data_IF_907379253853
#
_entry.id   IF_907379253853
#
_cell.length_a   1.000
_cell.length_b   1.000
_cell.length_c   1.000
_cell.angle_alpha   90.00
_cell.angle_beta   90.00
_cell.angle_gamma   90.00
#
_symmetry.space_group_name_H-M   'P 1'
#
loop_
_entity.id
_entity.type
_entity.pdbx_description
1 polymer ?
#
# COMPACT_ATOMS: atom_id res chain seq x y z
N UNK A 1 -39.29 -3.51 39.33
CA UNK A 1 -37.57 -3.13 38.68
C UNK A 1 -37.67 -2.43 37.63
N UNK A 2 -37.78 -0.90 37.81
CA UNK A 2 -37.38 0.87 37.54
C UNK A 2 -35.87 0.73 36.65
N UNK A 3 -36.38 1.70 35.88
CA UNK A 3 -35.22 2.39 34.82
C UNK A 3 -34.91 2.12 33.85
N UNK A 4 -34.32 2.58 32.58
CA UNK A 4 -35.52 3.72 31.86
C UNK A 4 -34.72 3.88 30.46
N UNK A 5 -35.74 4.82 30.01
CA UNK A 5 -35.50 5.64 28.87
C UNK A 5 -33.90 5.95 28.28
N UNK A 6 -34.14 6.31 27.09
CA UNK A 6 -33.89 7.71 26.47
C UNK A 6 -33.49 7.19 24.67
N UNK A 7 -34.56 7.80 24.24
CA UNK A 7 -34.35 8.31 22.54
C UNK A 7 -32.68 8.67 22.02
N UNK A 8 -32.39 8.30 20.73
CA UNK A 8 -33.27 8.95 19.42
C UNK A 8 -32.81 9.75 18.70
N UNK A 9 -32.36 10.16 17.51
CA UNK A 9 -31.98 11.19 16.42
C UNK A 9 -30.76 11.09 15.55
N UNK A 10 -30.90 11.20 14.34
CA UNK A 10 -31.53 11.37 13.36
C UNK A 10 -30.98 12.72 13.34
N UNK A 11 -29.63 13.10 11.77
CA UNK A 11 -29.59 13.91 10.86
C UNK A 11 -29.52 13.18 9.76
N UNK A 12 -29.65 13.53 8.32
CA UNK A 12 -29.80 14.34 7.84
C UNK A 12 -28.83 15.13 6.99
N UNK A 13 -28.78 14.56 5.95
CA UNK A 13 -27.68 15.15 4.92
C UNK A 13 -28.20 16.97 3.95
N UNK A 14 -26.38 17.22 4.19
CA UNK A 14 -26.57 18.62 3.39
C UNK A 14 -26.00 18.38 2.06
N UNK A 15 -26.83 19.09 1.31
CA UNK A 15 -26.75 19.62 -0.31
C UNK A 15 -25.63 21.48 -0.54
N UNK A 16 -24.72 20.77 -1.16
CA UNK A 16 -24.26 22.47 -1.51
C UNK A 16 -24.75 23.89 -1.85
N UNK A 17 -24.18 24.03 -1.27
CA UNK A 17 -24.75 25.88 -1.34
C UNK A 17 -23.45 26.69 -2.17
N UNK A 18 -24.26 27.67 -3.08
CA UNK A 18 -23.93 28.44 -4.18
C UNK A 18 -22.72 29.51 -3.70
N UNK A 19 -22.41 29.60 -4.72
CA UNK A 19 -21.74 30.81 -5.54
C UNK A 19 -22.14 32.08 -4.65
N UNK A 20 -21.03 32.96 -4.20
CA UNK A 20 -21.36 34.36 -4.34
C UNK A 20 -19.62 34.70 -4.37
N UNK A 21 -19.80 35.54 -5.26
CA UNK A 21 -18.20 36.48 -5.59
C UNK A 21 -18.23 37.78 -4.88
N UNK A 22 -16.94 38.64 -4.37
CA UNK A 22 -17.14 39.39 -3.41
C UNK A 22 -15.66 39.62 -3.55
N UNK A 23 -15.32 40.82 -4.43
CA UNK A 23 -14.56 41.57 -4.03
C UNK A 23 -13.06 41.75 -3.16
N UNK A 24 -12.06 41.77 -3.71
CA UNK A 24 -10.55 41.52 -2.97
C UNK A 24 -9.77 42.84 -3.60
N UNK A 25 -10.06 43.82 -2.67
CA UNK A 25 -9.24 45.30 -2.85
C UNK A 25 -8.49 44.94 -1.17
N UNK A 26 -6.52 44.57 -1.57
CA UNK A 26 -5.98 45.67 -0.68
C UNK A 26 -5.77 44.87 1.01
N UNK A 27 -4.56 44.51 0.62
CA UNK A 27 -3.09 44.88 2.00
C UNK A 27 -2.09 43.81 1.70
N UNK A 28 -0.79 44.34 0.99
CA UNK A 28 0.01 43.70 0.96
C UNK A 28 0.99 43.55 2.15
N UNK A 29 1.13 42.77 3.02
CA UNK A 29 1.82 42.36 4.23
C UNK A 29 3.26 41.51 4.04
N UNK A 30 4.08 41.99 4.03
CA UNK A 30 5.43 41.88 3.31
C UNK A 30 5.64 40.64 4.17
N UNK A 31 5.86 39.56 3.66
CA UNK A 31 6.66 38.12 3.80
C UNK A 31 7.64 38.47 3.68
N UNK A 32 8.41 38.40 4.94
CA UNK A 32 10.12 38.24 5.19
C UNK A 32 10.53 36.81 4.62
N UNK A 33 11.78 37.02 3.55
CA UNK A 33 11.93 35.37 2.93
C UNK A 33 12.62 34.40 4.17
N UNK A 34 11.77 33.53 4.13
CA UNK A 34 12.67 32.57 5.26
C UNK A 34 13.76 32.10 4.21
N UNK A 35 14.71 32.47 4.87
CA UNK A 35 16.28 31.88 4.22
C UNK A 35 15.97 30.45 4.48
N UNK A 36 16.32 29.49 3.40
CA UNK A 36 16.05 28.02 3.53
C UNK A 36 17.77 28.37 4.51
N UNK A 37 17.23 27.41 5.62
CA UNK A 37 18.25 26.89 6.03
C UNK A 37 19.14 25.68 5.51
N UNK A 38 20.51 26.46 4.98
CA UNK A 38 21.62 25.64 4.35
C UNK A 38 21.87 24.57 5.86
N UNK A 39 21.01 23.71 6.29
CA UNK A 39 21.78 22.82 6.47
C UNK A 39 22.62 21.93 6.22
N UNK A 40 24.23 22.59 6.96
CA UNK A 40 25.08 21.90 6.65
C UNK A 40 25.51 20.63 6.91
N UNK A 41 25.59 19.73 5.51
CA UNK A 41 25.80 18.54 5.63
C UNK A 41 26.79 17.88 7.08
N UNK A 42 26.41 17.44 7.91
CA UNK A 42 26.79 16.77 8.95
C UNK A 42 28.31 15.89 8.68
N UNK A 43 29.31 15.94 8.46
CA UNK A 43 30.66 15.37 7.85
C UNK A 43 30.73 13.84 8.59
N UNK A 44 29.58 12.91 8.50
CA UNK A 44 29.94 12.02 9.27
C UNK A 44 29.59 11.82 10.50
N UNK A 45 28.79 11.65 11.12
CA UNK A 45 28.58 11.50 12.77
C UNK A 45 28.67 9.51 13.12
N UNK A 46 29.86 9.43 13.22
CA UNK A 46 30.52 8.08 13.58
C UNK A 46 30.31 8.03 14.86
N UNK A 47 29.08 8.84 15.66
CA UNK A 47 28.78 8.90 17.34
C UNK A 47 27.41 7.51 17.08
N UNK A 48 27.52 6.92 15.55
CA UNK A 48 26.42 6.05 16.41
C UNK A 48 27.38 4.91 16.93
N UNK A 49 26.62 4.35 17.75
CA UNK A 49 27.61 2.96 18.53
C UNK A 49 28.35 1.71 17.81
N UNK A 50 27.15 1.33 16.68
CA UNK A 50 26.91 0.78 15.73
C UNK A 50 28.15 0.65 14.67
N UNK A 51 28.25 1.86 14.23
CA UNK A 51 29.49 2.14 13.46
C UNK A 51 30.72 2.04 13.78
N UNK A 52 30.71 2.44 15.03
CA UNK A 52 32.48 2.59 15.42
C UNK A 52 32.89 0.90 15.88
N UNK A 53 31.84 0.28 15.92
CA UNK A 53 32.26 -1.43 15.82
C UNK A 53 32.61 -1.95 14.59
N UNK A 54 31.78 -1.32 13.25
CA UNK A 54 31.62 -1.79 12.08
C UNK A 54 31.73 -0.77 10.92
N UNK A 55 32.96 0.03 10.99
CA UNK A 55 33.49 0.78 10.31
C UNK A 55 33.41 0.59 8.56
N UNK A 56 33.13 -0.63 8.41
CA UNK A 56 33.01 -1.55 6.82
C UNK A 56 31.64 -1.65 6.48
N UNK A 57 30.48 -1.21 7.69
CA UNK A 57 29.14 -1.66 7.27
C UNK A 57 29.01 -0.82 5.78
N UNK A 58 28.19 -1.75 4.76
CA UNK A 58 27.57 -0.96 3.54
C UNK A 58 26.00 -0.26 3.80
N UNK A 59 26.06 0.87 4.27
CA UNK A 59 24.68 1.83 4.26
C UNK A 59 24.19 1.82 2.49
N UNK A 60 22.69 1.66 2.66
CA UNK A 60 22.30 2.27 1.61
C UNK A 60 22.25 3.80 1.40
N UNK A 61 22.60 4.04 0.00
CA UNK A 61 23.41 5.33 -0.05
C UNK A 61 21.85 6.83 0.15
N UNK A 62 20.73 5.96 -0.41
CA UNK A 62 19.81 6.98 0.23
C UNK A 62 19.52 7.42 2.03
N UNK A 63 19.89 6.43 2.28
CA UNK A 63 19.85 6.31 3.93
C UNK A 63 21.22 6.21 4.45
N UNK A 64 21.85 6.43 3.79
CA UNK A 64 23.81 6.74 4.69
C UNK A 64 23.69 7.91 5.92
N UNK A 65 22.96 8.87 5.58
CA UNK A 65 23.64 10.58 6.39
C UNK A 65 22.11 10.77 7.10
N UNK A 66 21.37 10.37 7.52
CA UNK A 66 20.08 10.77 8.51
C UNK A 66 20.12 9.68 8.82
N UNK A 67 19.82 9.83 10.47
CA UNK A 67 18.77 8.96 11.43
C UNK A 67 19.33 8.57 12.50
N UNK A 68 18.83 8.05 14.14
CA UNK A 68 19.75 7.62 14.68
C UNK A 68 19.39 6.44 15.24
N UNK A 69 18.34 5.38 14.41
CA UNK A 69 18.74 4.10 14.08
C UNK A 69 19.01 3.91 12.88
N UNK A 70 19.44 2.25 13.03
CA UNK A 70 20.22 1.71 11.96
C UNK A 70 19.52 -0.03 11.43
N UNK A 71 18.66 0.58 10.91
CA UNK A 71 17.95 -0.98 10.57
C UNK A 71 18.79 -2.08 9.62
N UNK A 72 19.42 -3.47 9.33
CA UNK A 72 20.14 -4.36 9.29
C UNK A 72 19.60 -5.23 8.94
N UNK A 73 19.54 -5.32 6.89
CA UNK A 73 18.67 -6.13 5.99
C UNK A 73 19.71 -6.99 5.84
N UNK A 74 19.97 -8.44 5.89
CA UNK A 74 20.45 -9.31 5.19
C UNK A 74 19.98 -9.74 4.06
N UNK A 75 20.93 -9.89 2.98
CA UNK A 75 20.64 -10.45 1.69
C UNK A 75 22.04 -11.46 1.21
N UNK A 76 21.45 -12.38 1.35
CA UNK A 76 23.04 -13.55 1.35
C UNK A 76 23.67 -13.34 2.25
N UNK A 77 24.94 -13.35 2.05
CA UNK A 77 26.61 -13.43 2.63
C UNK A 77 26.32 -11.28 3.29
N UNK A 78 25.27 -10.31 2.29
CA UNK A 78 25.84 -9.06 1.94
C UNK A 78 24.50 -8.62 3.22
N UNK A 79 25.23 -7.24 4.29
CA UNK A 79 24.38 -6.64 5.54
C UNK A 79 24.58 -4.95 4.56
N UNK A 80 23.13 -4.52 4.60
CA UNK A 80 22.94 -3.45 3.90
C UNK A 80 22.49 -2.97 5.12
N UNK A 81 22.75 -1.82 5.85
CA UNK A 81 22.21 -0.87 7.25
C UNK A 81 21.02 0.44 6.10
N UNK A 82 20.29 0.62 6.54
CA UNK A 82 19.40 1.84 6.65
C UNK A 82 19.60 2.58 8.20
N UNK A 83 20.10 4.36 7.55
CA UNK A 83 20.24 5.03 8.91
C UNK A 83 18.52 5.55 8.18
N UNK A 84 17.80 5.78 9.51
CA UNK A 84 16.41 6.05 9.46
C UNK A 84 15.99 6.52 11.10
N UNK A 85 15.55 7.58 11.14
CA UNK A 85 14.70 8.50 11.92
C UNK A 85 13.79 7.48 13.16
N UNK A 86 14.14 7.33 14.55
CA UNK A 86 12.93 6.47 15.68
C UNK A 86 12.25 6.85 15.56
N UNK A 87 12.18 8.44 15.22
CA UNK A 87 10.73 9.17 15.45
C UNK A 87 9.46 8.47 14.29
N UNK A 88 9.97 8.66 12.95
CA UNK A 88 9.34 7.71 11.92
C UNK A 88 9.23 6.46 12.21
N UNK A 89 9.86 5.63 12.60
CA UNK A 89 9.71 4.07 12.37
C UNK A 89 8.26 3.80 13.89
N UNK A 90 8.83 4.76 14.83
CA UNK A 90 7.39 4.52 16.04
C UNK A 90 6.10 4.76 15.23
N UNK A 91 5.77 6.56 14.80
CA UNK A 91 4.79 6.21 14.13
C UNK A 91 4.16 5.50 12.73
N UNK A 92 4.88 4.82 12.40
CA UNK A 92 4.83 3.79 11.02
C UNK A 92 4.43 2.38 12.02
N UNK A 93 4.92 1.96 12.89
CA UNK A 93 4.76 0.29 13.59
C UNK A 93 4.61 0.15 14.95
N UNK A 94 3.54 -0.47 15.06
CA UNK A 94 3.64 -0.80 16.66
C UNK A 94 4.81 -1.60 17.13
N UNK A 95 5.17 -2.37 16.33
CA UNK A 95 6.39 -3.34 15.97
C UNK A 95 7.93 -2.67 16.66
N UNK A 96 7.71 -1.73 15.84
CA UNK A 96 9.13 -0.76 15.73
C UNK A 96 8.64 -0.12 17.38
N UNK A 97 7.59 0.39 18.14
CA UNK A 97 7.81 1.26 19.20
C UNK A 97 8.48 -0.16 20.17
N UNK A 98 7.56 -1.12 20.24
CA UNK A 98 8.10 -2.37 20.74
C UNK A 98 9.72 -2.82 21.21
N UNK A 99 10.42 -2.57 19.94
CA UNK A 99 11.41 -2.90 19.72
C UNK A 99 12.63 -1.82 19.89
N UNK A 100 12.39 -0.45 19.55
CA UNK A 100 13.16 0.72 20.13
C UNK A 100 12.49 0.79 21.52
N UNK A 101 11.73 0.42 22.19
CA UNK A 101 11.92 0.43 23.82
C UNK A 101 12.87 -0.84 24.59
N UNK A 102 12.72 -1.72 22.88
CA UNK A 102 13.83 -3.17 24.44
C UNK A 102 15.23 -2.74 24.67
N UNK A 103 15.62 -3.58 25.68
CA UNK A 103 17.07 -3.36 26.19
C UNK A 103 18.02 -3.64 25.54
N UNK A 104 18.12 -4.59 24.67
CA UNK A 104 19.00 -5.14 23.53
C UNK A 104 18.94 -3.51 22.10
N UNK A 105 18.14 -2.92 22.09
CA UNK A 105 18.08 -1.93 21.38
C UNK A 105 18.54 -0.16 21.96
N UNK A 106 18.55 -0.44 23.30
CA UNK A 106 19.47 0.93 24.18
C UNK A 106 21.07 0.64 24.03
N UNK A 107 21.61 -1.03 24.21
CA UNK A 107 22.82 -1.14 23.81
C UNK A 107 23.50 -0.98 22.54
N UNK A 108 22.54 -1.09 21.45
CA UNK A 108 23.24 -0.94 20.14
C UNK A 108 22.60 0.14 19.05
N UNK A 109 21.49 0.76 19.50
CA UNK A 109 20.74 1.20 18.64
C UNK A 109 20.50 0.73 17.06
N UNK A 110 20.94 -0.27 17.08
CA UNK A 110 20.58 -1.25 16.02
C UNK A 110 19.14 -2.15 15.84
N UNK A 111 18.59 -1.97 14.79
CA UNK A 111 17.28 -3.42 14.30
C UNK A 111 17.96 -4.44 13.61
N UNK A 112 17.79 -5.75 13.66
CA UNK A 112 18.39 -6.62 12.37
C UNK A 112 16.69 -7.49 11.82
N UNK A 113 16.53 -6.73 10.65
CA UNK A 113 15.52 -6.65 9.70
C UNK A 113 15.50 -8.40 8.99
N UNK A 114 14.25 -9.64 8.69
CA UNK A 114 14.68 -10.50 7.37
C UNK A 114 13.92 -10.28 6.40
N UNK A 115 13.60 -8.62 6.62
CA UNK A 115 13.39 -8.31 4.77
C UNK A 115 14.43 -8.19 3.91
N UNK A 116 14.55 -8.41 2.48
CA UNK A 116 15.02 -8.19 2.09
C UNK A 116 15.44 -7.09 1.53
N UNK A 117 16.43 -6.48 1.09
CA UNK A 117 17.26 -4.77 1.38
C UNK A 117 16.27 -4.07 0.21
N UNK A 118 16.04 -4.75 -0.99
CA UNK A 118 15.02 -4.01 -1.81
C UNK A 118 13.49 -3.77 -1.18
N UNK A 119 12.66 -4.43 -0.49
CA UNK A 119 11.64 -4.34 0.24
C UNK A 119 11.77 -3.45 1.46
N UNK A 120 12.80 -3.43 2.01
CA UNK A 120 13.01 -2.61 3.38
C UNK A 120 13.57 -1.50 2.45
N UNK A 121 13.80 -1.04 1.37
CA UNK A 121 14.02 0.11 0.92
C UNK A 121 12.54 0.74 0.19
N UNK A 122 12.18 0.28 -0.10
CA UNK A 122 10.60 0.53 -0.82
C UNK A 122 9.65 1.02 0.13
N UNK A 123 9.54 0.17 1.67
CA UNK A 123 8.94 0.76 2.71
C UNK A 123 9.26 1.91 3.51
N UNK A 124 10.94 1.71 3.29
CA UNK A 124 11.27 3.16 4.55
C UNK A 124 11.21 4.80 3.31
N UNK A 125 11.49 4.12 2.01
CA UNK A 125 11.26 5.30 1.01
C UNK A 125 9.30 5.61 1.26
N UNK A 126 8.51 4.79 0.99
CA UNK A 126 7.16 4.76 1.48
C UNK A 126 7.17 6.12 2.55
N UNK A 127 7.36 5.47 3.36
CA UNK A 127 7.56 6.21 5.51
C UNK A 127 7.42 7.99 4.93
N UNK A 128 8.59 8.04 4.22
CA UNK A 128 9.13 9.37 3.60
C UNK A 128 8.64 10.47 2.24
N UNK A 129 7.65 9.82 2.07
CA UNK A 129 6.35 10.40 1.25
C UNK A 129 5.67 11.57 1.50
N UNK A 130 6.27 12.94 1.14
CA UNK A 130 5.86 14.13 1.68
C UNK A 130 6.44 14.87 2.53
N UNK A 131 7.97 13.77 2.87
CA UNK A 131 8.74 14.56 3.58
C UNK A 131 9.94 15.07 2.80
N UNK A 132 10.32 16.92 3.22
CA UNK A 132 10.73 17.68 2.57
C UNK A 132 12.40 17.35 2.93
N UNK A 133 12.24 16.96 4.09
CA UNK A 133 13.78 16.30 4.58
C UNK A 133 14.75 15.15 3.56
N UNK A 134 13.54 14.46 2.92
CA UNK A 134 14.02 13.17 2.16
C UNK A 134 13.63 14.04 0.37
N UNK A 135 14.06 15.20 0.18
CA UNK A 135 14.08 15.46 -1.28
C UNK A 135 14.70 14.34 -2.43
N UNK A 136 14.80 13.28 -2.12
CA UNK A 136 15.13 11.92 -3.10
C UNK A 136 13.65 12.60 -4.32
N UNK A 137 14.16 12.24 -5.39
CA UNK A 137 13.57 12.07 -7.17
C UNK A 137 12.02 11.10 -6.22
N UNK A 138 10.92 11.99 -6.43
CA UNK A 138 9.82 11.53 -7.11
C UNK A 138 9.69 9.88 -7.39
N UNK A 139 8.95 9.22 -6.40
CA UNK A 139 9.06 7.96 -6.75
C UNK A 139 8.12 7.34 -7.74
N UNK A 140 8.20 6.42 -8.20
CA UNK A 140 7.01 5.52 -9.32
C UNK A 140 7.52 3.99 -8.60
N UNK A 141 6.45 4.10 -8.05
CA UNK A 141 6.60 2.49 -7.14
C UNK A 141 6.16 1.37 -7.97
N UNK A 142 6.95 0.22 -8.13
CA UNK A 142 7.09 -0.45 -8.58
C UNK A 142 5.63 -1.92 -8.26
N UNK A 143 4.92 -2.34 -9.16
CA UNK A 143 4.20 -3.36 -8.62
C UNK A 143 4.69 -3.89 -6.93
N UNK A 144 6.40 -4.33 -7.42
CA UNK A 144 6.99 -5.34 -6.13
C UNK A 144 7.10 -4.34 -4.74
N UNK A 145 7.39 -3.08 -5.21
CA UNK A 145 6.93 -2.12 -3.94
C UNK A 145 5.82 -1.86 -3.18
N UNK A 146 4.67 -2.00 -3.90
CA UNK A 146 3.49 -1.78 -3.31
C UNK A 146 3.49 -3.15 -2.98
N UNK A 147 3.83 -4.10 -2.97
CA UNK A 147 3.57 -5.65 -2.24
C UNK A 147 4.35 -5.69 -1.13
N UNK A 148 5.34 -5.13 -1.09
CA UNK A 148 6.41 -5.26 -0.13
C UNK A 148 5.82 -4.25 1.31
N UNK A 149 5.36 -3.15 0.53
CA UNK A 149 4.72 -2.20 1.29
C UNK A 149 3.38 -2.58 2.11
N UNK A 150 2.39 -3.17 1.30
CA UNK A 150 1.41 -3.83 1.77
C UNK A 150 1.70 -5.03 3.18
N UNK A 151 2.83 -5.84 2.31
CA UNK A 151 3.27 -6.90 4.09
C UNK A 151 3.65 -6.15 4.66
N UNK A 152 4.71 -4.90 4.79
CA UNK A 152 4.97 -4.55 5.75
C UNK A 152 3.84 -3.91 6.91
N UNK A 153 2.67 -2.94 6.09
CA UNK A 153 1.82 -2.78 6.69
C UNK A 153 0.92 -3.50 7.72
N UNK A 154 1.06 -4.93 6.92
CA UNK A 154 0.23 -5.87 7.34
C UNK A 154 0.86 -6.93 8.98
N UNK A 155 2.69 -6.98 8.43
CA UNK A 155 3.23 -7.66 9.50
C UNK A 155 3.60 -7.04 10.67
N UNK A 156 3.80 -5.44 10.51
CA UNK A 156 4.79 -4.62 11.48
C UNK A 156 3.86 -3.72 12.84
N UNK A 157 2.32 -4.32 12.33
CA UNK A 157 1.37 -3.69 12.98
C UNK A 157 1.16 -2.32 12.72
N UNK A 158 1.70 -1.54 11.36
CA UNK A 158 1.33 -0.35 11.43
C UNK A 158 -0.40 0.37 11.43
N UNK A 159 -0.33 1.89 11.55
CA UNK A 159 -1.58 2.52 11.81
C UNK A 159 -2.32 2.20 10.64
N UNK A 160 -3.74 1.84 10.71
CA UNK A 160 -4.68 2.04 9.47
C UNK A 160 -4.43 3.07 8.51
N UNK A 161 -3.97 4.37 9.06
CA UNK A 161 -4.14 5.60 8.39
C UNK A 161 -2.88 4.98 7.47
N UNK A 162 -1.95 4.62 7.56
CA UNK A 162 -1.04 4.31 6.49
C UNK A 162 -1.36 3.21 5.29
N UNK A 163 -2.50 2.49 5.78
CA UNK A 163 -3.22 1.65 5.07
C UNK A 163 -3.54 2.10 3.98
N UNK A 164 -4.97 3.21 4.31
CA UNK A 164 -5.33 4.31 3.76
C UNK A 164 -4.62 5.18 2.90
N UNK A 165 -3.42 5.42 3.07
CA UNK A 165 -2.32 6.11 2.02
C UNK A 165 -1.86 5.51 0.79
N UNK A 166 -1.93 4.65 1.19
CA UNK A 166 -1.15 3.25 0.35
C UNK A 166 -2.36 3.00 -0.84
N UNK A 167 -3.48 2.74 -0.27
CA UNK A 167 -4.43 2.07 -1.08
C UNK A 167 -4.91 3.66 -2.03
N UNK A 168 -4.91 5.00 -1.05
CA UNK A 168 -5.19 6.04 -2.16
C UNK A 168 -3.94 6.34 -3.13
N UNK A 169 -2.79 5.82 -2.83
CA UNK A 169 -1.49 6.04 -4.14
C UNK A 169 -1.95 5.15 -5.10
N UNK A 170 -2.45 4.04 -4.49
CA UNK A 170 -2.07 2.49 -5.57
C UNK A 170 -3.53 2.83 -6.36
N UNK A 171 -4.60 4.06 -6.03
CA UNK A 171 -5.85 4.17 -7.01
C UNK A 171 -5.33 5.54 -7.78
N UNK A 172 -4.08 6.28 -7.12
CA UNK A 172 -4.14 7.01 -8.03
C UNK A 172 -3.34 6.76 -9.62
N UNK A 173 -2.45 5.37 -9.18
CA UNK A 173 -1.80 4.97 -9.96
C UNK A 173 -1.86 3.65 -10.85
N UNK A 174 -3.38 3.32 -10.69
CA UNK A 174 -4.17 2.36 -10.87
C UNK A 174 -3.91 1.68 -12.69
N UNK A 175 -3.56 3.09 -13.46
CA UNK A 175 -3.41 2.76 -14.78
C UNK A 175 -2.27 2.31 -15.52
N UNK A 176 -1.02 3.26 -14.46
CA UNK A 176 0.06 2.98 -14.77
C UNK A 176 0.70 1.55 -14.38
N UNK A 177 0.23 1.32 -13.34
CA UNK A 177 0.83 -0.15 -12.72
C UNK A 177 0.36 -1.35 -13.31
N UNK A 178 -1.28 -1.02 -14.03
CA UNK A 178 -1.74 -2.47 -15.13
C UNK A 178 -1.08 -2.02 -16.20
N UNK A 179 -0.61 -0.96 -16.88
CA UNK A 179 0.65 -0.75 -17.97
C UNK A 179 2.01 -1.24 -17.59
N UNK A 180 2.73 -1.26 -16.63
CA UNK A 180 3.96 -2.13 -16.18
C UNK A 180 3.66 -3.07 -16.18
N UNK A 181 2.91 -3.75 -15.72
CA UNK A 181 2.62 -5.82 -15.80
C UNK A 181 2.43 -6.00 -17.29
N UNK A 182 1.93 -4.71 -18.18
CA UNK A 182 1.66 -5.06 -19.69
C UNK A 182 0.90 -6.15 -20.34
N UNK A 183 1.14 -6.45 -22.20
CA UNK A 183 -0.10 -7.02 -22.52
C UNK A 183 0.39 -8.36 -22.57
N UNK A 184 1.67 -9.04 -22.32
CA UNK A 184 1.71 -10.32 -21.73
C UNK A 184 2.38 -10.55 -20.64
N UNK A 185 1.75 -10.62 -19.54
CA UNK A 185 2.07 -10.94 -17.90
C UNK A 185 2.37 -12.14 -18.25
N UNK A 186 3.38 -13.14 -17.05
CA UNK A 186 2.84 -14.44 -16.43
C UNK A 186 1.72 -13.95 -15.52
N UNK A 187 1.36 -15.85 -15.02
CA UNK A 187 0.24 -15.52 -14.22
C UNK A 187 0.37 -14.98 -12.49
N UNK A 188 1.95 -15.14 -12.42
CA UNK A 188 2.43 -14.49 -10.80
C UNK A 188 2.59 -12.97 -11.12
N UNK A 189 2.89 -12.01 -12.04
CA UNK A 189 2.43 -10.43 -12.35
C UNK A 189 0.61 -10.40 -12.33
N UNK A 190 0.34 -10.74 -12.77
CA UNK A 190 -1.60 -11.24 -12.79
C UNK A 190 -2.01 -11.10 -11.43
N UNK A 191 -1.46 -12.32 -11.09
CA UNK A 191 -1.84 -12.73 -9.45
C UNK A 191 -1.16 -11.70 -8.50
N UNK A 192 -0.19 -10.68 -8.25
CA UNK A 192 0.61 -9.91 -7.76
C UNK A 192 -0.29 -8.40 -7.75
N UNK A 193 -1.30 -8.57 -8.75
CA UNK A 193 -1.57 -6.86 -8.90
C UNK A 193 -2.69 -7.31 -8.46
N UNK A 194 -4.29 -8.44 -8.73
CA UNK A 194 -5.15 -8.96 -8.06
C UNK A 194 -5.01 -8.61 -6.66
N UNK A 195 -4.04 -9.95 -6.33
CA UNK A 195 -3.97 -9.54 -4.78
C UNK A 195 -3.53 -8.43 -4.56
N UNK A 196 -3.09 -7.38 -4.67
CA UNK A 196 -2.67 -5.92 -4.56
C UNK A 196 -4.32 -5.07 -4.18
N UNK A 197 -4.54 -5.35 -5.61
CA UNK A 197 -6.16 -4.71 -5.71
C UNK A 197 -7.23 -5.28 -4.67
N UNK A 198 -7.45 -6.41 -4.00
CA UNK A 198 -7.93 -7.24 -3.62
C UNK A 198 -7.59 -7.08 -2.09
N UNK A 199 -6.33 -6.73 -1.46
CA UNK A 199 -6.04 -6.59 -0.09
C UNK A 199 -6.19 -4.99 -0.23
N UNK A 200 -5.92 -4.21 -0.78
CA UNK A 200 -6.16 -3.00 -0.58
C UNK A 200 -7.92 -2.50 -0.70
N UNK A 201 -8.50 -3.24 -1.33
CA UNK A 201 -9.59 -2.85 -1.80
C UNK A 201 -9.89 -1.78 -2.58
N UNK A 202 -8.74 -1.60 -3.82
CA UNK A 202 -8.22 -0.27 -4.63
C UNK A 202 -9.43 -0.79 -5.97
N UNK A 203 -10.64 0.69 -5.74
CA UNK A 203 -11.92 0.12 -6.57
C UNK A 203 -11.12 0.08 -8.14
N UNK A 204 -10.34 1.45 -8.67
CA UNK A 204 -9.86 2.13 -9.14
C UNK A 204 -8.96 1.19 -10.03
N UNK A 205 -7.91 0.17 -9.23
CA UNK A 205 -6.73 -0.71 -9.74
C UNK A 205 -7.91 -2.06 -10.07
N UNK A 206 -9.08 -2.23 -9.71
CA UNK A 206 -9.75 -3.84 -10.10
C UNK A 206 -10.30 -3.03 -11.41
N UNK A 207 -10.97 -2.00 -11.91
CA UNK A 207 -11.23 -1.48 -13.00
C UNK A 207 -10.54 -1.38 -13.99
N UNK A 208 -9.25 -1.12 -13.75
CA UNK A 208 -7.91 -0.90 -15.05
C UNK A 208 -7.52 -2.56 -15.15
N UNK A 209 -7.92 -3.35 -13.81
CA UNK A 209 -7.40 -4.56 -14.35
C UNK A 209 -8.12 -5.54 -15.17
N UNK A 210 -9.62 -5.50 -14.85
CA UNK A 210 -10.45 -6.11 -15.56
C UNK A 210 -10.39 -5.38 -17.21
N UNK A 211 -10.47 -4.54 -17.27
CA UNK A 211 -10.41 -3.25 -18.62
C UNK A 211 -9.98 -3.39 -19.61
N UNK A 212 -8.47 -4.47 -18.74
CA UNK A 212 -7.19 -4.34 -19.47
C UNK A 212 -7.42 -6.29 -19.88
N UNK A 213 -7.86 -7.21 -19.33
CA UNK A 213 -7.96 -8.23 -19.53
C UNK A 213 -9.13 -8.73 -20.34
N UNK A 214 -9.56 -7.83 -20.17
CA UNK A 214 -10.63 -7.70 -21.62
C UNK A 214 -10.46 -7.59 -22.59
N UNK A 215 -9.75 -6.51 -22.87
CA UNK A 215 -9.01 -5.83 -24.42
C UNK A 215 -7.65 -7.35 -24.36
N UNK A 216 -7.15 -7.70 -23.68
CA UNK A 216 -6.50 -8.72 -24.05
C UNK A 216 -6.49 -10.04 -22.96
N UNK A 217 -7.08 -10.72 -24.06
CA UNK A 217 -6.94 -12.66 -23.15
C UNK A 217 -5.84 -13.20 -23.50
N UNK A 218 -4.36 -12.99 -23.71
CA UNK A 218 -3.04 -13.62 -23.85
C UNK A 218 -3.17 -14.30 -22.44
N UNK A 219 -2.15 -15.17 -22.63
CA UNK A 219 -1.89 -16.14 -21.61
C UNK A 219 -1.63 -15.70 -20.08
N UNK A 220 -1.53 -14.56 -19.94
CA UNK A 220 -1.41 -14.65 -17.99
C UNK A 220 -2.88 -13.92 -18.01
N UNK A 221 -3.25 -12.99 -18.77
CA UNK A 221 -4.61 -12.55 -18.01
C UNK A 221 -6.04 -13.31 -18.34
N UNK A 222 -5.60 -14.37 -19.29
CA UNK A 222 -6.82 -15.47 -19.04
C UNK A 222 -6.80 -16.54 -17.64
N UNK A 223 -5.82 -16.24 -16.30
CA UNK A 223 -6.24 -16.22 -15.71
C UNK A 223 -7.74 -15.62 -14.36
N UNK A 224 -7.73 -14.58 -15.07
CA UNK A 224 -9.06 -14.01 -14.46
C UNK A 224 -10.48 -14.29 -15.20
N UNK A 225 -9.91 -15.48 -16.17
CA UNK A 225 -11.27 -16.13 -17.01
C UNK A 225 -11.74 -17.40 -16.95
N UNK A 226 -10.18 -17.86 -16.77
CA UNK A 226 -10.44 -19.25 -16.55
C UNK A 226 -9.02 -19.92 -15.52
N UNK A 227 -9.59 -19.85 -14.08
CA UNK A 227 -8.62 -19.60 -13.06
C UNK A 227 -8.39 -21.16 -13.09
N UNK A 228 -8.78 -21.93 -13.92
CA UNK A 228 -8.34 -23.38 -13.74
C UNK A 228 -7.10 -23.67 -14.86
N UNK A 229 -6.65 -22.82 -15.42
CA UNK A 229 -5.35 -22.59 -16.31
C UNK A 229 -3.67 -22.65 -15.29
N UNK A 230 -4.58 -22.39 -13.77
CA UNK A 230 -3.50 -22.31 -12.79
C UNK A 230 -2.88 -23.42 -12.72
N UNK A 231 -1.88 -23.82 -12.19
CA UNK A 231 -0.48 -24.57 -11.91
C UNK A 231 -1.24 -25.22 -10.45
N UNK A 232 -1.22 -26.49 -10.29
CA UNK A 232 -1.64 -27.10 -8.97
C UNK A 232 -0.41 -26.31 -7.69
N UNK A 233 0.32 -25.74 -7.75
CA UNK A 233 1.34 -24.97 -7.18
C UNK A 233 0.78 -23.94 -6.87
N UNK A 234 0.31 -22.93 -8.01
CA UNK A 234 -0.28 -21.72 -8.31
C UNK A 234 -1.15 -21.80 -7.33
N UNK A 235 -2.66 -22.76 -7.32
CA UNK A 235 -3.32 -22.32 -6.42
C UNK A 235 -3.18 -22.86 -5.24
N UNK A 236 -1.98 -23.56 -4.95
CA UNK A 236 -2.01 -24.57 -3.12
C UNK A 236 -1.05 -22.63 -2.52
N UNK A 237 -0.74 -21.98 -3.34
CA UNK A 237 -0.05 -20.86 -2.91
C UNK A 237 -0.83 -19.94 -2.76
N UNK A 238 -2.10 -19.95 -3.77
CA UNK A 238 -3.27 -18.69 -3.61
C UNK A 238 -4.24 -18.92 -1.92
N UNK A 239 -4.22 -17.69 -1.83
CA UNK A 239 -4.99 -17.21 -0.41
C UNK A 239 -6.51 -17.79 -0.89
N UNK A 240 -6.95 -18.29 -0.10
CA UNK A 240 -8.46 -18.96 -0.20
C UNK A 240 -9.81 -18.18 -0.84
N UNK A 241 -9.24 -16.78 -0.52
CA UNK A 241 -10.13 -15.77 -0.61
C UNK A 241 -10.22 -15.29 -1.83
N UNK A 242 -8.59 -15.09 -2.35
CA UNK A 242 -8.53 -14.61 -3.60
C UNK A 242 -8.41 -15.92 -4.93
N UNK A 243 -8.32 -17.05 -4.65
CA UNK A 243 -9.00 -17.91 -5.05
C UNK A 243 -10.68 -18.14 -5.47
N UNK A 244 -11.39 -17.88 -4.41
CA UNK A 244 -12.85 -18.04 -4.40
C UNK A 244 -13.21 -16.46 -5.32
N UNK A 245 -12.17 -15.62 -5.32
CA UNK A 245 -12.69 -14.63 -5.84
C UNK A 245 -12.45 -15.02 -7.52
N UNK A 246 -11.82 -15.51 -8.04
CA UNK A 246 -11.13 -15.67 -9.67
C UNK A 246 -12.30 -16.16 -9.92
N UNK A 247 -12.74 -17.74 -9.15
CA UNK A 247 -13.75 -18.15 -9.73
C UNK A 247 -15.12 -17.45 -9.87
N UNK A 248 -15.29 -16.93 -8.78
CA UNK A 248 -16.63 -15.55 -9.21
C UNK A 248 -16.49 -14.85 -10.62
N UNK A 249 -15.09 -14.23 -10.61
CA UNK A 249 -15.25 -13.53 -11.54
C UNK A 249 -15.06 -14.19 -13.14
N UNK A 250 -14.84 -15.33 -13.18
CA UNK A 250 -14.72 -16.58 -14.10
C UNK A 250 -16.19 -17.19 -14.89
N UNK A 251 -17.30 -16.92 -13.50
CA UNK A 251 -18.08 -17.86 -13.09
C UNK A 251 -19.48 -16.42 -13.74
N UNK A 252 -18.91 -15.16 -13.25
CA UNK A 252 -19.55 -13.80 -14.11
C UNK A 252 -19.81 -13.72 -15.40
N UNK A 253 -18.11 -13.44 -16.14
CA UNK A 253 -17.87 -13.59 -17.38
C UNK A 253 -18.71 -14.60 -17.71
N UNK A 254 -18.33 -15.91 -18.19
CA UNK A 254 -19.42 -16.92 -18.49
C UNK A 254 -20.61 -16.62 -18.37
N UNK A 255 -21.34 -16.19 -17.42
CA UNK A 255 -23.31 -15.85 -17.80
C UNK A 255 -23.20 -14.42 -18.08
N UNK A 256 -22.80 -13.32 -18.35
CA UNK A 256 -22.56 -12.09 -18.75
C UNK A 256 -22.32 -11.88 -20.07
N UNK A 257 -21.43 -12.42 -20.62
CA UNK A 257 -20.57 -12.39 -21.46
C UNK A 257 -19.14 -11.61 -21.44
N UNK A 258 -18.67 -10.81 -22.34
CA UNK A 258 -17.24 -10.17 -22.63
C UNK A 258 -17.20 -8.65 -21.73
N UNK A 259 -18.54 -8.28 -21.67
CA UNK A 259 -18.90 -6.50 -21.08
C UNK A 259 -19.38 -6.89 -19.59
N UNK A 260 -18.07 -6.54 -18.79
CA UNK A 260 -18.08 -6.55 -17.38
C UNK A 260 -18.20 -4.88 -16.70
N UNK A 261 -19.34 -4.17 -17.51
CA UNK A 261 -19.14 -2.76 -17.52
C UNK A 261 -19.41 -2.56 -16.18
N UNK A 262 -19.65 -3.01 -15.14
CA UNK A 262 -20.17 -2.61 -14.01
C UNK A 262 -19.96 -3.97 -12.76
N UNK A 263 -18.72 -4.18 -12.66
CA UNK A 263 -18.06 -5.53 -11.21
C UNK A 263 -17.86 -4.99 -10.22
N UNK A 264 -19.42 -4.28 -9.00
CA UNK A 264 -19.54 -3.58 -7.64
C UNK A 264 -18.67 -4.95 -6.70
N UNK A 265 -17.65 -5.18 -6.87
CA UNK A 265 -16.98 -5.89 -5.47
C UNK A 265 -17.35 -5.23 -3.98
N UNK A 266 -18.42 -5.73 -3.53
CA UNK A 266 -19.04 -4.95 -2.32
C UNK A 266 -18.07 -6.02 -1.06
N UNK A 267 -17.55 -5.22 -0.56
CA UNK A 267 -16.71 -6.26 1.09
C UNK A 267 -17.43 -5.57 2.18
N UNK A 268 -17.97 -6.55 2.55
CA UNK A 268 -18.92 -6.32 3.60
C UNK A 268 -18.51 -6.65 5.16
N UNK A 269 -18.28 -5.91 6.15
CA UNK A 269 -18.29 -6.69 7.34
C UNK A 269 -19.61 -7.66 7.73
N UNK A 270 -20.04 -8.03 6.65
CA UNK A 270 -21.53 -8.73 6.63
C UNK A 270 -21.64 -9.68 5.72
N UNK A 271 -21.12 -10.82 5.41
CA UNK A 271 -21.85 -12.05 4.71
C UNK A 271 -22.44 -12.05 3.40
N UNK A 272 -22.28 -11.27 2.86
CA UNK A 272 -22.51 -11.74 0.92
C UNK A 272 -21.79 -10.39 0.00
N UNK A 273 -21.58 -10.89 -1.30
CA UNK A 273 -21.01 -10.29 -2.20
C UNK A 273 -22.14 -10.38 -3.31
N UNK A 274 -22.57 -9.14 -3.63
CA UNK A 274 -23.49 -9.01 -4.93
C UNK A 274 -22.78 -8.23 -6.20
N UNK A 275 -23.32 -8.86 -7.42
CA UNK A 275 -22.72 -8.55 -8.64
C UNK A 275 -24.19 -8.05 -9.32
N UNK A 276 -23.52 -6.70 -9.94
CA UNK A 276 -24.82 -6.14 -10.73
C UNK A 276 -24.55 -5.83 -12.23
N UNK A 277 -25.24 -7.04 -13.24
CA UNK A 277 -25.14 -7.07 -14.37
C UNK A 277 -25.71 -5.65 -14.99
N UNK A 278 -24.79 -5.26 -16.32
CA UNK A 278 -25.79 -3.87 -16.92
C UNK A 278 -27.41 -4.26 -17.35
N UNK A 279 -27.94 -5.01 -17.28
CA UNK A 279 -29.28 -5.32 -17.54
C UNK A 279 -30.12 -5.30 -16.17
N UNK A 280 -29.72 -4.68 -15.02
CA UNK A 280 -30.41 -4.74 -14.29
C UNK A 280 -30.30 -6.04 -13.29
N UNK A 281 -29.88 -7.29 -14.19
CA UNK A 281 -29.94 -8.46 -13.49
C UNK A 281 -28.98 -8.57 -12.30
N UNK A 282 -29.67 -8.49 -10.98
CA UNK A 282 -28.63 -9.10 -9.82
C UNK A 282 -28.23 -10.28 -9.92
N UNK A 283 -27.35 -10.94 -10.13
CA UNK A 283 -26.69 -12.20 -9.75
C UNK A 283 -26.41 -11.86 -8.49
N UNK A 284 -27.52 -12.27 -7.42
CA UNK A 284 -27.25 -12.82 -6.23
C UNK A 284 -26.18 -13.56 -6.08
N UNK A 285 -24.92 -14.01 -6.04
CA UNK A 285 -23.79 -14.77 -5.53
C UNK A 285 -24.01 -15.01 -4.10
N UNK A 286 -24.75 -15.42 -3.53
CA UNK A 286 -24.68 -15.96 -1.91
C UNK A 286 -23.61 -17.28 -1.71
N UNK A 287 -22.09 -16.57 -2.00
CA UNK A 287 -21.11 -17.33 -1.27
C UNK A 287 -21.55 -17.07 0.37
N UNK A 288 -21.50 -18.07 0.91
CA UNK A 288 -20.80 -17.99 2.41
C UNK A 288 -19.87 -18.43 2.55
N UNK A 289 -18.91 -17.21 2.95
CA UNK A 289 -17.92 -17.44 3.04
C UNK A 289 -17.47 -18.49 4.57
N UNK A 290 -17.24 -19.38 4.88
CA UNK A 290 -17.41 -20.40 6.33
C UNK A 290 -15.78 -19.98 6.85
#
# INVERSE_FOLDING_TARGET
MSRATSRASFFTAMSPTSRNSLETQGSSNGAKPHHPLHRRPSPYDLTHPYLKSHPNLELHPEFAVDGDVIILCREDENVVGFRVRSSVLRASSGVFVQELNSARFADTRTIVSRDAVTDMHAVLRFLHLGSSDHAGPTISPTLRDYTAILAFVSLYDAPPALRSLLRWHVEGCAAELVAEVGAEPNDKEVIAIVRLAHRLRAEALWKEILDKSAENMSAGWRVLHDPWTLEEDDIEHLEFRLWSLLILLSRVKGTVGTTLDQLTLHYPNAKQVNVVGKNGQKLDIVHTLV
#
